data_IF_889721204376
#
_entry.id   IF_889721204376
#
_cell.length_a   1.000
_cell.length_b   1.000
_cell.length_c   1.000
_cell.angle_alpha   90.00
_cell.angle_beta   90.00
_cell.angle_gamma   90.00
#
_symmetry.space_group_name_H-M   'P 1'
#
loop_
_entity.id
_entity.type
_entity.pdbx_description
1 polymer ?
#
# COMPACT_ATOMS: atom_id res chain seq x y z
N UNK A 1 -5.45 35.06 54.50
CA UNK A 1 -4.74 34.51 54.95
C UNK A 1 -4.78 32.93 53.87
N UNK A 2 -4.43 32.82 52.82
CA UNK A 2 -2.69 32.84 52.85
C UNK A 2 -1.98 31.66 52.92
N UNK A 3 -2.33 30.69 52.38
CA UNK A 3 -1.46 29.59 52.23
C UNK A 3 -0.74 28.69 50.92
N UNK A 4 -0.05 29.49 50.07
CA UNK A 4 0.80 28.95 49.00
C UNK A 4 0.77 27.38 49.04
N UNK A 5 0.18 27.19 48.00
CA UNK A 5 0.79 25.44 47.54
C UNK A 5 1.93 26.21 46.39
N UNK A 6 3.02 26.47 46.95
CA UNK A 6 4.52 26.11 46.21
C UNK A 6 4.86 25.03 46.35
N UNK A 7 4.53 23.75 46.40
CA UNK A 7 5.09 22.87 45.87
C UNK A 7 6.46 22.75 45.51
N UNK A 8 6.99 23.04 44.98
CA UNK A 8 8.42 23.04 43.79
C UNK A 8 8.21 21.97 43.54
N UNK A 9 8.19 21.90 41.88
CA UNK A 9 8.60 21.01 41.18
C UNK A 9 9.77 20.21 41.43
N UNK A 10 10.22 19.30 42.39
CA UNK A 10 11.71 18.98 42.51
C UNK A 10 12.17 18.24 41.85
N UNK A 11 11.44 18.03 40.67
CA UNK A 11 11.97 16.85 39.95
C UNK A 11 11.44 17.00 38.35
N UNK A 12 12.18 17.16 37.08
CA UNK A 12 11.89 17.14 35.79
C UNK A 12 10.54 16.90 35.22
N UNK A 13 9.95 17.69 34.55
CA UNK A 13 8.46 16.85 33.91
C UNK A 13 8.77 15.49 33.34
N UNK A 14 7.73 14.60 33.84
CA UNK A 14 7.66 13.19 33.45
C UNK A 14 7.49 13.32 31.55
N UNK A 15 7.93 12.27 30.51
CA UNK A 15 7.54 12.46 29.39
C UNK A 15 6.25 12.23 29.41
N UNK A 16 5.55 11.94 30.29
CA UNK A 16 4.17 11.28 29.57
C UNK A 16 3.48 11.73 31.59
N UNK A 17 2.11 12.77 31.32
CA UNK A 17 1.59 12.54 32.32
C UNK A 17 0.86 11.62 32.65
N UNK A 18 0.83 10.27 32.86
CA UNK A 18 0.34 9.31 33.68
C UNK A 18 0.71 9.18 35.13
N UNK A 19 -0.25 7.98 35.79
CA UNK A 19 -0.27 8.41 37.24
C UNK A 19 -0.09 6.90 37.31
N UNK A 20 0.57 6.94 38.56
CA UNK A 20 1.43 5.71 39.01
C UNK A 20 1.31 5.65 40.49
N UNK A 21 1.12 4.10 40.56
CA UNK A 21 0.78 3.92 42.44
C UNK A 21 1.82 3.63 43.09
N UNK A 22 3.14 4.51 42.60
CA UNK A 22 4.29 4.70 43.37
C UNK A 22 3.90 5.89 44.60
N UNK A 23 4.07 5.62 45.54
CA UNK A 23 4.08 7.32 46.67
C UNK A 23 4.83 8.00 46.22
N UNK A 24 4.50 9.40 45.98
CA UNK A 24 5.16 10.51 45.40
C UNK A 24 6.31 11.33 45.64
N UNK A 25 7.43 11.45 45.86
CA UNK A 25 8.59 11.37 46.57
C UNK A 25 10.11 10.65 46.83
N UNK A 26 9.90 9.17 45.82
CA UNK A 26 10.97 8.39 46.36
C UNK A 26 11.92 8.33 45.07
N UNK A 27 13.18 8.89 45.23
CA UNK A 27 14.26 9.34 44.06
C UNK A 27 14.50 8.08 43.64
N UNK A 28 14.27 6.64 44.04
CA UNK A 28 14.48 5.11 43.02
C UNK A 28 13.64 5.46 41.93
N UNK A 29 12.50 5.38 42.21
CA UNK A 29 11.34 5.09 41.26
C UNK A 29 11.32 6.39 40.21
N UNK A 30 11.55 6.91 40.05
CA UNK A 30 11.57 8.54 39.38
C UNK A 30 12.19 7.80 37.69
N UNK A 31 13.52 7.07 38.03
CA UNK A 31 13.99 6.71 36.64
C UNK A 31 13.98 5.28 36.28
N UNK A 32 13.07 4.67 37.04
CA UNK A 32 12.18 3.37 36.91
C UNK A 32 11.41 3.91 35.89
N UNK A 33 10.45 4.81 36.68
CA UNK A 33 9.21 4.98 35.90
C UNK A 33 9.50 5.78 34.62
N UNK A 34 10.62 7.01 34.46
CA UNK A 34 10.89 7.86 33.07
C UNK A 34 11.77 6.55 32.52
N UNK A 35 12.22 5.67 32.75
CA UNK A 35 12.62 4.14 31.76
C UNK A 35 11.61 3.51 31.21
N UNK A 36 10.51 3.39 31.83
CA UNK A 36 9.23 2.44 31.65
C UNK A 36 8.79 3.56 30.54
N UNK A 37 8.24 5.04 30.98
CA UNK A 37 7.80 5.73 29.71
C UNK A 37 8.95 5.45 28.48
N UNK A 38 10.19 5.91 28.78
CA UNK A 38 10.78 6.01 27.24
C UNK A 38 10.19 4.91 26.84
N UNK A 39 10.84 3.76 27.48
CA UNK A 39 10.77 2.26 26.50
C UNK A 39 8.76 2.60 26.10
N UNK A 40 8.02 2.74 26.26
CA UNK A 40 7.09 2.62 25.95
C UNK A 40 6.63 3.24 24.68
N UNK A 41 6.98 4.84 25.19
CA UNK A 41 6.73 5.39 24.06
C UNK A 41 7.83 5.51 22.95
N UNK A 42 9.23 4.80 23.03
CA UNK A 42 9.72 4.61 21.64
C UNK A 42 9.24 3.36 21.22
N UNK A 43 8.76 2.56 21.60
CA UNK A 43 7.74 1.54 21.24
C UNK A 43 6.18 1.50 20.38
N UNK A 44 5.84 2.44 21.15
CA UNK A 44 4.76 3.19 20.51
C UNK A 44 5.24 4.03 18.65
N UNK A 45 5.77 5.06 19.14
CA UNK A 45 6.84 5.32 17.55
C UNK A 45 7.36 4.45 16.50
N UNK A 46 8.10 3.23 17.10
CA UNK A 46 8.02 2.03 15.74
C UNK A 46 7.31 1.30 15.29
N UNK A 47 5.70 1.20 16.03
CA UNK A 47 5.06 0.32 15.77
C UNK A 47 4.02 0.86 14.50
N UNK A 48 3.66 1.95 14.96
CA UNK A 48 2.83 2.81 14.32
C UNK A 48 3.14 3.06 12.30
N UNK A 49 4.13 3.56 12.25
CA UNK A 49 5.39 4.11 10.98
C UNK A 49 5.24 2.25 10.23
N UNK A 50 5.37 1.14 11.54
CA UNK A 50 5.86 -0.17 10.91
C UNK A 50 5.02 -0.82 10.36
N UNK A 51 3.47 -0.35 10.77
CA UNK A 51 2.40 -0.87 10.48
C UNK A 51 1.86 -0.24 8.82
N UNK A 52 2.43 0.63 8.83
CA UNK A 52 2.25 1.80 7.75
C UNK A 52 3.38 1.33 6.63
N UNK A 53 4.13 1.24 6.59
CA UNK A 53 4.96 0.83 5.88
C UNK A 53 4.71 -0.68 5.26
N UNK A 54 4.50 -1.81 6.31
CA UNK A 54 4.18 -2.44 6.23
C UNK A 54 3.07 -3.04 5.22
N UNK A 55 2.06 -2.18 5.17
CA UNK A 55 0.69 -1.98 4.33
C UNK A 55 1.37 -1.31 3.13
N UNK A 56 2.10 -0.13 2.89
CA UNK A 56 2.27 0.31 1.39
C UNK A 56 3.23 -0.59 0.64
N UNK A 57 3.82 -1.79 1.22
CA UNK A 57 4.59 -2.67 0.99
C UNK A 57 4.05 -3.64 0.19
N UNK A 58 3.17 -3.72 0.79
CA UNK A 58 1.70 -5.08 -0.01
C UNK A 58 1.47 -4.38 -0.79
N UNK A 59 0.82 -3.34 -0.98
CA UNK A 59 0.51 -2.57 -2.18
C UNK A 59 1.15 -2.26 -2.97
N UNK A 60 2.65 -1.97 -3.17
CA UNK A 60 3.67 -1.71 -3.91
C UNK A 60 3.82 -3.08 -4.65
N UNK A 61 3.92 -4.68 -4.26
CA UNK A 61 3.80 -5.32 -4.56
C UNK A 61 2.58 -5.89 -5.50
N UNK A 62 1.46 -5.63 -5.33
CA UNK A 62 0.41 -5.73 -5.91
C UNK A 62 0.41 -4.99 -7.23
N UNK A 63 0.94 -4.05 -7.30
CA UNK A 63 1.44 -2.92 -8.54
C UNK A 63 2.21 -4.06 -9.05
N UNK A 64 3.84 -4.37 -8.91
CA UNK A 64 4.44 -4.78 -9.13
C UNK A 64 4.12 -5.99 -9.72
N UNK A 65 3.21 -7.01 -9.23
CA UNK A 65 2.94 -8.23 -9.81
C UNK A 65 1.68 -7.99 -11.16
N UNK A 66 1.27 -6.60 -10.88
CA UNK A 66 0.27 -6.06 -12.19
C UNK A 66 1.24 -5.56 -13.45
N UNK A 67 2.06 -4.99 -13.00
CA UNK A 67 3.31 -4.37 -14.22
C UNK A 67 3.98 -5.84 -14.97
N UNK A 68 4.69 -6.10 -14.14
CA UNK A 68 5.44 -7.84 -14.38
C UNK A 68 4.19 -8.72 -15.72
N UNK A 69 2.65 -8.68 -14.96
CA UNK A 69 2.13 -9.85 -16.24
C UNK A 69 1.50 -8.41 -17.32
N UNK A 70 1.61 -7.20 -17.21
CA UNK A 70 1.24 -6.07 -18.55
C UNK A 70 2.41 -6.90 -19.26
N UNK A 71 4.08 -6.47 -18.79
CA UNK A 71 5.09 -6.28 -19.36
C UNK A 71 5.41 -7.85 -20.46
N UNK A 72 4.67 -9.13 -19.62
CA UNK A 72 4.39 -10.24 -20.35
C UNK A 72 3.66 -10.23 -21.27
N UNK A 73 2.19 -9.92 -21.23
CA UNK A 73 1.08 -9.69 -22.30
C UNK A 73 1.69 -9.33 -23.54
N UNK A 74 2.66 -7.87 -22.98
CA UNK A 74 3.11 -6.97 -24.26
C UNK A 74 4.29 -7.85 -24.96
N UNK A 75 4.83 -8.72 -24.26
CA UNK A 75 6.03 -9.47 -25.09
C UNK A 75 5.52 -10.59 -25.65
N UNK A 76 3.96 -10.97 -25.57
CA UNK A 76 3.66 -12.03 -25.73
C UNK A 76 3.67 -12.03 -27.57
N UNK A 77 3.80 -11.19 -28.28
CA UNK A 77 3.92 -11.07 -29.44
C UNK A 77 5.10 -11.10 -30.03
N UNK A 78 6.27 -10.64 -29.27
CA UNK A 78 8.01 -10.89 -29.50
C UNK A 78 7.89 -12.28 -30.00
N UNK A 79 7.41 -13.60 -28.96
CA UNK A 79 7.76 -14.73 -29.24
C UNK A 79 6.86 -15.20 -30.09
N UNK A 80 5.89 -14.51 -31.67
CA UNK A 80 5.56 -15.21 -32.48
C UNK A 80 7.12 -14.80 -33.33
N UNK A 81 8.04 -14.56 -33.27
CA UNK A 81 9.66 -14.09 -34.42
C UNK A 81 10.52 -14.66 -34.27
N UNK A 82 10.74 -15.76 -33.99
CA UNK A 82 12.49 -16.45 -33.30
C UNK A 82 12.23 -18.04 -34.21
N UNK A 83 11.12 -18.30 -34.79
CA UNK A 83 11.15 -19.57 -35.12
C UNK A 83 10.62 -20.06 -36.75
N UNK A 84 10.80 -19.45 -37.74
CA UNK A 84 10.49 -19.97 -38.89
C UNK A 84 11.27 -18.49 -39.81
N UNK A 85 12.28 -19.21 -40.66
CA UNK A 85 12.86 -19.03 -41.91
C UNK A 85 11.58 -19.91 -42.14
N UNK A 86 10.57 -18.67 -43.24
CA UNK A 86 9.96 -19.58 -44.17
C UNK A 86 10.23 -19.59 -45.53
N UNK A 87 10.75 -20.73 -45.54
CA UNK A 87 10.91 -21.23 -47.41
C UNK A 87 9.24 -21.25 -47.88
N UNK A 88 9.75 -20.90 -49.35
CA UNK A 88 8.23 -20.28 -49.55
C UNK A 88 7.83 -21.69 -50.64
N UNK A 89 6.68 -22.38 -49.42
CA UNK A 89 5.80 -23.34 -50.51
C UNK A 89 4.26 -23.95 -49.66
N UNK A 90 3.54 -23.56 -50.30
CA UNK A 90 2.38 -23.71 -50.46
C UNK A 90 1.60 -24.43 -49.25
N UNK A 91 0.09 -22.93 -49.58
CA UNK A 91 -1.28 -23.17 -49.40
C UNK A 91 -1.84 -24.27 -48.47
N UNK A 92 -1.76 -23.75 -46.81
CA UNK A 92 -1.86 -24.39 -46.09
C UNK A 92 -2.71 -23.59 -45.11
N UNK A 93 -3.76 -23.20 -44.88
CA UNK A 93 -4.53 -22.51 -43.89
C UNK A 93 -3.67 -22.38 -42.56
N UNK A 94 -2.90 -21.36 -42.00
CA UNK A 94 -2.08 -21.10 -41.16
C UNK A 94 -2.84 -21.62 -39.55
N UNK A 95 -3.20 -22.83 -39.30
CA UNK A 95 -3.35 -23.56 -38.19
C UNK A 95 -2.03 -23.16 -37.39
N UNK A 96 -1.26 -22.33 -37.15
CA UNK A 96 -0.17 -22.51 -36.44
C UNK A 96 -0.33 -22.59 -35.28
N UNK A 97 -0.36 -24.08 -34.62
CA UNK A 97 -0.37 -24.16 -33.48
C UNK A 97 0.84 -23.69 -32.37
N UNK A 98 0.54 -22.60 -31.45
CA UNK A 98 1.01 -22.37 -30.88
C UNK A 98 0.53 -22.43 -29.12
N UNK A 99 1.18 -23.80 -29.14
CA UNK A 99 0.67 -24.85 -28.05
C UNK A 99 1.37 -23.55 -26.74
N UNK A 100 2.98 -23.08 -27.06
CA UNK A 100 3.83 -22.50 -26.35
C UNK A 100 2.94 -21.14 -25.98
N UNK A 101 2.32 -20.29 -26.89
CA UNK A 101 1.46 -19.20 -26.83
C UNK A 101 -0.05 -19.23 -26.12
N UNK A 102 -0.26 -20.75 -26.14
CA UNK A 102 -1.60 -21.10 -25.40
C UNK A 102 -1.70 -21.13 -24.01
N UNK A 103 -0.36 -21.81 -23.71
CA UNK A 103 0.68 -21.57 -22.43
C UNK A 103 0.66 -20.60 -21.28
N UNK A 104 1.57 -19.68 -22.05
CA UNK A 104 1.51 -18.20 -21.64
C UNK A 104 0.51 -17.27 -21.19
N UNK A 105 -0.98 -17.49 -21.91
CA UNK A 105 -1.67 -17.15 -22.01
C UNK A 105 -3.00 -17.64 -20.91
N UNK A 106 -2.95 -19.16 -20.79
CA UNK A 106 -3.26 -19.84 -19.52
C UNK A 106 -2.31 -19.21 -18.35
N UNK A 107 -1.33 -19.20 -18.17
CA UNK A 107 -0.42 -18.65 -16.91
C UNK A 107 -0.75 -17.30 -16.66
N UNK A 108 -0.88 -16.57 -18.10
CA UNK A 108 -0.90 -15.02 -17.91
C UNK A 108 -2.65 -14.81 -17.05
N UNK A 109 -3.38 -15.42 -17.32
CA UNK A 109 -4.80 -15.98 -16.53
C UNK A 109 -4.66 -16.45 -15.32
N UNK A 110 -4.21 -17.62 -14.89
CA UNK A 110 -3.81 -18.06 -13.59
C UNK A 110 -3.20 -17.01 -12.71
N UNK A 111 -2.35 -16.32 -13.23
CA UNK A 111 -1.24 -14.89 -12.48
C UNK A 111 -2.66 -14.04 -12.28
N UNK A 112 -3.64 -13.43 -13.11
CA UNK A 112 -4.56 -12.45 -12.87
C UNK A 112 -5.61 -12.99 -12.06
N UNK A 113 -5.81 -14.06 -11.92
CA UNK A 113 -6.59 -14.78 -10.95
C UNK A 113 -6.13 -15.12 -9.59
N UNK A 114 -4.71 -15.09 -9.17
CA UNK A 114 -4.03 -15.00 -8.01
C UNK A 114 -3.73 -13.42 -7.87
N UNK A 115 -3.69 -12.48 -8.44
CA UNK A 115 -3.53 -11.40 -8.48
C UNK A 115 -4.99 -10.53 -8.11
N UNK A 116 -5.78 -10.90 -8.53
CA UNK A 116 -7.19 -10.44 -7.77
C UNK A 116 -7.58 -10.65 -6.61
N UNK A 117 -7.43 -12.28 -6.22
CA UNK A 117 -7.64 -12.78 -5.45
C UNK A 117 -6.62 -12.10 -4.03
N UNK A 118 -5.88 -12.04 -4.53
CA UNK A 118 -4.78 -11.24 -3.47
C UNK A 118 -4.88 -9.44 -3.41
N UNK A 119 -5.29 -8.79 -4.40
CA UNK A 119 -6.28 -7.60 -4.29
C UNK A 119 -7.69 -7.53 -3.32
N UNK A 120 -8.11 -8.54 -3.45
CA UNK A 120 -9.67 -8.76 -2.84
C UNK A 120 -9.40 -8.96 -1.48
N UNK A 121 -7.89 -9.94 -0.98
CA UNK A 121 -7.88 -10.11 0.39
C UNK A 121 -6.81 -8.77 0.83
N UNK A 122 -6.80 -8.14 0.42
CA UNK A 122 -5.86 -6.97 0.97
C UNK A 122 -6.76 -6.12 0.93
N UNK A 123 -7.62 -5.51 0.23
CA UNK A 123 -9.21 -4.77 0.42
C UNK A 123 -9.30 -5.08 1.85
N UNK A 124 -9.74 -6.50 1.86
CA UNK A 124 -10.84 -6.49 2.89
C UNK A 124 -10.51 -6.60 4.15
N UNK A 125 -8.84 -6.39 4.18
CA UNK A 125 -8.16 -6.27 5.34
C UNK A 125 -7.53 -4.75 5.88
N UNK A 126 -7.45 -4.26 4.77
CA UNK A 126 -7.32 -2.80 4.72
C UNK A 126 -7.84 -2.10 4.90
N UNK A 127 -9.74 -1.95 4.26
CA UNK A 127 -10.90 -1.49 4.45
C UNK A 127 -11.31 -0.91 5.70
N UNK A 128 -11.35 -1.72 6.87
CA UNK A 128 -11.86 -1.87 8.21
C UNK A 128 -10.09 -0.54 8.59
N UNK A 129 -9.09 -1.31 8.62
CA UNK A 129 -8.41 -0.20 8.99
C UNK A 129 -7.96 1.14 8.56
N UNK A 130 -7.94 1.16 7.47
CA UNK A 130 -7.98 2.42 6.16
C UNK A 130 -8.77 3.38 6.91
N UNK A 131 -10.18 2.89 7.03
CA UNK A 131 -11.27 3.96 7.57
C UNK A 131 -11.27 4.14 9.16
N UNK A 132 -10.61 3.93 9.74
CA UNK A 132 -9.70 3.24 11.23
C UNK A 132 -9.35 4.69 11.22
N UNK A 133 -7.64 4.85 10.64
CA UNK A 133 -6.92 5.13 10.30
C UNK A 133 -7.32 7.17 9.71
N UNK A 134 -8.03 6.86 9.27
CA UNK A 134 -8.58 8.57 8.29
C UNK A 134 -9.17 9.13 9.29
N UNK A 135 -10.30 8.35 10.35
CA UNK A 135 -10.48 8.71 11.27
C UNK A 135 -9.86 9.22 12.28
N UNK A 136 -8.73 8.62 12.99
CA UNK A 136 -7.54 8.49 13.72
C UNK A 136 -6.66 10.06 13.39
N UNK A 137 -6.35 10.02 12.19
CA UNK A 137 -5.85 10.84 11.35
C UNK A 137 -6.42 12.65 11.33
N UNK A 138 -8.10 12.42 10.96
CA UNK A 138 -8.57 13.52 10.82
C UNK A 138 -8.69 14.07 12.44
N UNK A 139 -8.66 13.54 13.22
CA UNK A 139 -9.02 13.95 14.88
C UNK A 139 -7.86 14.36 15.55
N UNK A 140 -6.44 13.60 15.05
CA UNK A 140 -4.81 14.37 15.14
C UNK A 140 -4.70 15.25 14.74
N UNK A 141 -4.73 15.64 13.05
CA UNK A 141 -4.48 16.67 12.42
C UNK A 141 -5.12 18.15 12.97
N UNK A 142 -6.56 17.90 13.70
CA UNK A 142 -7.08 18.90 14.36
C UNK A 142 -5.84 19.51 15.82
N UNK A 143 -6.00 18.25 16.43
CA UNK A 143 -5.72 18.41 16.98
C UNK A 143 -3.98 19.41 17.18
N UNK A 144 -2.92 18.93 16.36
CA UNK A 144 -1.80 19.23 15.67
C UNK A 144 -2.07 20.59 15.27
N UNK A 145 -2.64 20.70 14.58
CA UNK A 145 -3.22 22.56 13.96
C UNK A 145 -3.71 23.53 14.93
N UNK A 146 -4.26 22.84 16.41
CA UNK A 146 -4.64 24.11 17.33
C UNK A 146 -3.52 23.74 18.34
N UNK A 147 -2.90 22.81 18.43
CA UNK A 147 -1.19 22.72 18.90
C UNK A 147 -0.22 23.83 18.59
N UNK A 148 -0.02 23.90 17.05
CA UNK A 148 0.30 24.79 16.58
C UNK A 148 0.22 25.99 16.82
N UNK A 149 -1.11 26.66 16.93
CA UNK A 149 -1.89 27.96 16.56
C UNK A 149 -1.62 28.12 18.04
N UNK A 150 -1.82 27.39 18.97
CA UNK A 150 -1.11 28.01 20.73
C UNK A 150 -0.07 27.94 21.36
N UNK A 151 0.91 27.53 20.41
CA UNK A 151 2.48 27.19 20.83
C UNK A 151 3.22 28.89 20.40
N UNK A 152 4.01 29.09 21.13
CA UNK A 152 4.79 30.21 20.78
C UNK A 152 6.42 29.95 20.27
N UNK A 153 6.96 28.57 20.85
CA UNK A 153 8.06 27.73 20.76
C UNK A 153 8.28 27.54 19.22
N UNK A 154 8.95 28.21 18.45
CA UNK A 154 9.30 28.24 17.18
C UNK A 154 9.57 26.40 16.25
N UNK A 155 10.35 25.60 17.73
CA UNK A 155 11.29 24.28 17.31
C UNK A 155 9.67 23.35 17.51
N UNK A 156 8.74 23.92 18.47
CA UNK A 156 7.64 22.85 18.35
C UNK A 156 6.71 22.97 17.33
N UNK A 157 6.32 24.12 16.69
CA UNK A 157 5.85 24.67 15.46
C UNK A 157 6.08 23.54 14.46
N UNK A 158 7.87 23.71 14.79
CA UNK A 158 8.62 23.25 13.25
C UNK A 158 8.01 21.59 13.48
N UNK A 159 8.78 20.91 14.27
CA UNK A 159 8.10 19.30 14.66
C UNK A 159 6.19 19.22 14.38
N UNK A 160 5.70 19.81 14.55
CA UNK A 160 3.95 19.67 14.52
C UNK A 160 3.91 19.16 12.64
N UNK A 161 4.43 20.69 12.23
CA UNK A 161 4.41 20.80 10.83
C UNK A 161 4.96 19.86 9.98
N UNK A 162 6.40 19.36 10.54
CA UNK A 162 6.63 17.98 9.87
C UNK A 162 6.16 16.67 10.22
N UNK A 163 5.22 16.51 11.50
CA UNK A 163 3.76 15.17 11.84
C UNK A 163 2.75 15.49 10.92
N UNK A 164 1.89 16.72 10.50
CA UNK A 164 1.38 17.05 9.22
C UNK A 164 1.67 16.82 8.41
N UNK A 165 2.55 16.93 7.96
CA UNK A 165 3.32 16.60 6.73
C UNK A 165 3.51 15.12 6.29
N UNK A 166 4.00 14.67 7.56
CA UNK A 166 4.40 13.13 7.31
C UNK A 166 2.76 12.19 7.25
N UNK A 167 1.88 12.57 8.09
CA UNK A 167 0.54 11.94 8.11
C UNK A 167 -0.27 12.26 6.78
N UNK A 168 0.09 13.56 5.99
CA UNK A 168 -0.38 13.46 4.80
C UNK A 168 0.20 13.03 3.68
N UNK A 169 1.49 12.99 3.84
CA UNK A 169 2.17 11.58 2.49
C UNK A 169 1.93 10.21 3.20
N UNK A 170 1.45 9.84 4.11
CA UNK A 170 0.98 8.63 4.18
C UNK A 170 -0.18 8.50 3.47
N UNK A 171 -1.56 9.07 4.15
CA UNK A 171 -2.20 9.17 3.35
C UNK A 171 -2.77 9.30 2.15
N UNK A 172 -1.24 10.32 0.97
CA UNK A 172 -1.02 10.57 0.01
C UNK A 172 -1.37 8.90 -0.77
N UNK A 173 0.23 8.45 0.05
CA UNK A 173 0.77 7.52 -0.70
C UNK A 173 -0.15 6.13 -0.66
N UNK A 174 -1.18 5.76 0.21
CA UNK A 174 -1.78 4.81 -0.13
C UNK A 174 -3.11 5.26 -1.17
N UNK A 175 -3.62 6.62 -1.40
CA UNK A 175 -4.33 6.94 -2.47
C UNK A 175 -3.64 6.81 -3.69
N UNK A 176 -2.64 6.91 -3.92
CA UNK A 176 -1.63 7.16 -5.11
C UNK A 176 -2.10 5.42 -4.96
N UNK A 177 -1.18 4.62 -4.52
CA UNK A 177 -1.22 3.33 -4.47
C UNK A 177 -2.14 2.41 -5.29
N UNK A 178 -3.33 2.81 -4.27
CA UNK A 178 -4.54 2.43 -4.92
C UNK A 178 -5.11 2.57 -6.28
N UNK A 179 -4.59 4.06 -6.43
CA UNK A 179 -5.30 4.48 -7.96
C UNK A 179 -4.30 3.51 -9.17
N UNK A 180 -2.75 3.54 -8.75
CA UNK A 180 -2.08 2.82 -9.87
C UNK A 180 -2.17 1.24 -9.92
N UNK A 181 -2.64 0.58 -9.13
CA UNK A 181 -3.38 -0.69 -8.93
C UNK A 181 -4.45 -0.62 -9.97
N UNK A 182 -5.57 0.42 -9.97
CA UNK A 182 -6.73 0.43 -10.40
C UNK A 182 -5.60 0.86 -12.27
N UNK A 183 -4.97 1.54 -12.26
CA UNK A 183 -4.61 2.01 -13.86
C UNK A 183 -3.68 1.01 -14.28
N UNK A 184 -3.22 0.17 -13.79
CA UNK A 184 -2.61 -1.07 -14.25
C UNK A 184 -3.19 -2.08 -14.68
N UNK A 185 -4.68 -2.01 -13.60
CA UNK A 185 -5.56 -3.08 -14.35
C UNK A 185 -6.31 -2.97 -15.60
N UNK A 186 -6.59 -1.41 -16.06
CA UNK A 186 -6.87 -1.02 -17.04
C UNK A 186 -6.27 -0.98 -18.16
N UNK A 187 -4.67 -1.08 -17.41
CA UNK A 187 -3.40 -0.98 -19.16
C UNK A 187 -3.36 -2.34 -19.44
N UNK A 188 -3.58 -3.56 -18.33
CA UNK A 188 -3.56 -4.69 -18.64
C UNK A 188 -4.72 -5.27 -19.85
N UNK A 189 -6.19 -4.74 -19.24
CA UNK A 189 -7.09 -5.11 -20.33
C UNK A 189 -6.95 -4.68 -21.81
N UNK A 190 -6.55 -3.49 -22.44
CA UNK A 190 -6.05 -2.73 -22.87
C UNK A 190 -4.66 -3.65 -23.67
N UNK A 191 -3.80 -4.44 -23.02
CA UNK A 191 -2.74 -4.29 -23.80
C UNK A 191 -3.05 -6.29 -24.10
N UNK A 192 -4.14 -6.59 -23.41
CA UNK A 192 -4.41 -7.92 -24.03
C UNK A 192 -5.30 -7.56 -24.95
N UNK A 193 -6.01 -6.50 -25.02
CA UNK A 193 -6.88 -6.14 -26.41
C UNK A 193 -5.99 -5.76 -27.95
N UNK A 194 -4.73 -5.24 -27.84
CA UNK A 194 -3.81 -4.96 -28.42
C UNK A 194 -3.04 -6.23 -28.87
N UNK A 195 -2.78 -7.25 -28.06
CA UNK A 195 -2.19 -8.49 -28.97
C UNK A 195 -2.91 -9.31 -30.10
N UNK A 196 -2.18 -10.23 -31.15
CA UNK A 196 -2.69 -10.85 -32.18
C UNK A 196 -3.91 -11.23 -32.11
N UNK A 197 -4.97 -11.09 -31.56
CA UNK A 197 -6.31 -12.03 -30.57
C UNK A 197 -6.91 -12.79 -32.06
N UNK A 198 -7.16 -12.06 -33.15
CA UNK A 198 -7.51 -12.70 -34.39
C UNK A 198 -6.73 -13.96 -35.15
N UNK A 199 -5.38 -14.11 -34.57
CA UNK A 199 -4.86 -15.16 -35.00
C UNK A 199 -4.96 -16.28 -34.21
N UNK A 200 -6.06 -16.37 -33.10
CA UNK A 200 -5.66 -17.15 -31.97
C UNK A 200 -7.12 -18.51 -32.37
N UNK A 201 -6.87 -19.37 -31.84
CA UNK A 201 -7.79 -20.70 -31.85
C UNK A 201 -9.14 -20.38 -30.93
N UNK A 202 -9.90 -20.26 -31.36
CA UNK A 202 -11.10 -20.19 -30.57
C UNK A 202 -11.44 -20.47 -29.14
N UNK A 203 -10.93 -21.35 -28.56
CA UNK A 203 -10.33 -21.77 -27.06
C UNK A 203 -9.69 -20.73 -26.37
N UNK A 204 -8.44 -20.38 -27.38
CA UNK A 204 -7.64 -19.05 -26.88
C UNK A 204 -8.43 -17.74 -26.73
N UNK A 205 -9.00 -17.73 -27.94
CA UNK A 205 -9.42 -16.29 -28.04
C UNK A 205 -10.92 -16.02 -27.26
N UNK A 206 -12.07 -17.07 -26.46
CA UNK A 206 -12.59 -16.79 -25.19
C UNK A 206 -11.99 -16.91 -24.54
N UNK A 207 -10.62 -17.37 -23.90
CA UNK A 207 -10.25 -17.23 -22.67
C UNK A 207 -9.41 -15.74 -22.60
N UNK A 208 -8.53 -15.21 -23.62
CA UNK A 208 -8.82 -13.83 -23.66
C UNK A 208 -9.81 -13.23 -23.68
N UNK A 209 -10.62 -13.12 -24.06
CA UNK A 209 -12.18 -12.11 -24.00
C UNK A 209 -12.50 -12.25 -22.52
N UNK A 210 -12.57 -13.53 -21.91
CA UNK A 210 -12.59 -13.73 -20.40
C UNK A 210 -11.97 -12.65 -19.50
N UNK A 211 -10.68 -12.49 -19.70
CA UNK A 211 -9.36 -12.19 -19.31
C UNK A 211 -9.53 -10.41 -19.26
N UNK A 212 -9.83 -10.43 -20.06
CA UNK A 212 -10.08 -8.40 -20.77
C UNK A 212 -11.38 -8.03 -20.18
N UNK A 213 -12.38 -8.90 -19.69
CA UNK A 213 -13.48 -8.62 -19.45
C UNK A 213 -13.22 -8.52 -17.41
N UNK A 214 -12.52 -9.46 -17.07
CA UNK A 214 -12.00 -9.93 -15.83
C UNK A 214 -11.42 -8.44 -15.16
N UNK A 215 -10.29 -8.30 -15.99
CA UNK A 215 -9.26 -7.14 -15.68
C UNK A 215 -9.67 -5.64 -16.13
N UNK A 216 -11.11 -5.61 -16.89
CA UNK A 216 -11.78 -4.13 -17.00
C UNK A 216 -12.76 -3.72 -15.70
N UNK A 217 -12.48 -5.25 -14.87
CA UNK A 217 -13.56 -4.73 -13.42
C UNK A 217 -12.72 -4.05 -12.41
N UNK A 218 -13.47 -2.27 -12.73
CA UNK A 218 -12.79 -1.61 -11.41
C UNK A 218 -12.30 -2.31 -9.68
N UNK A 219 -11.10 -2.66 -9.38
CA UNK A 219 -10.68 -2.96 -8.65
C UNK A 219 -11.10 -1.69 -7.55
N UNK A 220 -11.62 -1.19 -7.20
CA UNK A 220 -12.10 0.10 -5.85
C UNK A 220 -11.22 -0.81 -5.03
N UNK A 221 -10.29 -0.58 -4.61
CA UNK A 221 -9.75 -0.87 -3.31
C UNK A 221 -10.15 0.81 -2.64
#
# INVERSE_FOLDING_TARGET
MGSNFTGAQQYPAKILRSWYPSSDGNESNFFEIYLIQLYIMYVGQLIVPSWHMFMVTLMIYGRIECSVLNHRLRTLDRYHKVHAPVEPTTNSLDSVDNTERRALIIDCVKRQSNLVAFTRELEQLTRAAVFLDFVVFSVLLCALLLEASITTSGVQIFIDICYITTMTTILFLYYWHANEINVCANELSISAYKSDWYRYNRGTNRMLQLFIMYSNQPLKM
#
